data_IF_315511353107
#
_entry.id   IF_315511353107
#
_cell.length_a   1.000
_cell.length_b   1.000
_cell.length_c   1.000
_cell.angle_alpha   90.00
_cell.angle_beta   90.00
_cell.angle_gamma   90.00
#
_symmetry.space_group_name_H-M   'P 1'
#
loop_
_entity.id
_entity.type
_entity.pdbx_description
1 polymer ?
#
# COMPACT_ATOMS: atom_id res chain seq x y z
N UNK A 1 8.52 26.76 -16.55
CA UNK A 1 7.37 26.51 -15.70
C UNK A 1 7.01 27.06 -13.75
N UNK A 2 6.04 27.71 -13.88
CA UNK A 2 6.14 28.41 -12.17
C UNK A 2 6.40 27.15 -11.38
N UNK A 3 7.48 27.45 -10.52
CA UNK A 3 7.63 26.52 -9.28
C UNK A 3 6.65 26.04 -8.40
N UNK A 4 5.58 26.44 -8.93
CA UNK A 4 4.00 25.74 -7.91
C UNK A 4 3.58 25.07 -9.11
N UNK A 5 3.76 24.95 -10.17
CA UNK A 5 2.95 24.10 -10.94
C UNK A 5 4.08 22.88 -11.31
N UNK A 6 5.26 23.23 -10.89
CA UNK A 6 6.48 21.56 -11.04
C UNK A 6 6.08 20.84 -9.60
N UNK A 7 5.63 21.78 -9.06
CA UNK A 7 5.10 20.64 -7.65
C UNK A 7 3.94 19.85 -7.55
N UNK A 8 2.64 20.60 -8.38
CA UNK A 8 1.50 20.08 -8.85
C UNK A 8 1.85 19.08 -9.68
N UNK A 9 2.62 18.82 -10.85
CA UNK A 9 2.99 18.04 -11.81
C UNK A 9 3.82 16.95 -10.77
N UNK A 10 4.39 17.05 -9.81
CA UNK A 10 4.65 15.99 -9.06
C UNK A 10 3.72 15.52 -8.53
N UNK A 11 3.32 15.75 -7.35
CA UNK A 11 1.73 15.38 -7.06
C UNK A 11 1.05 14.60 -7.75
N UNK A 12 0.56 14.67 -8.63
CA UNK A 12 -0.18 13.85 -9.90
C UNK A 12 0.43 12.65 -10.23
N UNK A 13 2.53 12.87 -10.54
CA UNK A 13 2.76 11.58 -10.59
C UNK A 13 2.98 10.69 -9.88
N UNK A 14 3.12 10.94 -8.57
CA UNK A 14 3.26 10.56 -7.08
C UNK A 14 1.73 9.87 -6.73
N UNK A 15 0.77 10.27 -7.12
CA UNK A 15 -0.46 9.66 -7.01
C UNK A 15 -0.71 8.40 -7.90
N UNK A 16 -0.03 8.82 -8.73
CA UNK A 16 -0.31 8.04 -10.02
C UNK A 16 1.06 6.25 -10.00
N UNK A 17 1.58 7.09 -9.02
CA UNK A 17 2.94 5.37 -8.37
C UNK A 17 2.23 4.78 -7.38
N UNK A 18 1.78 5.72 -6.41
CA UNK A 18 0.99 5.11 -5.26
C UNK A 18 -0.53 4.10 -6.03
N UNK A 19 -1.26 4.64 -7.02
CA UNK A 19 -2.38 3.97 -7.65
C UNK A 19 -1.91 2.56 -8.50
N UNK A 20 -0.83 2.82 -8.85
CA UNK A 20 0.21 1.35 -9.70
C UNK A 20 0.20 0.72 -8.66
N UNK A 21 0.88 0.79 -7.90
CA UNK A 21 1.16 -0.19 -6.52
C UNK A 21 0.34 -0.98 -5.84
N UNK A 22 -0.55 -0.08 -5.69
CA UNK A 22 -1.89 -0.64 -5.04
C UNK A 22 -2.61 -1.76 -6.16
N UNK A 23 -2.83 -1.22 -7.09
CA UNK A 23 -3.27 -1.99 -8.06
C UNK A 23 -2.71 -3.81 -8.08
N UNK A 24 -1.47 -3.55 -7.79
CA UNK A 24 -0.28 -4.84 -8.22
C UNK A 24 -0.38 -5.62 -6.06
N UNK A 25 -0.63 -4.93 -5.51
CA UNK A 25 -1.17 -5.31 -4.24
C UNK A 25 -2.47 -6.78 -4.11
N UNK A 26 -1.75 -7.77 -3.76
CA UNK A 26 -2.55 -8.88 -3.45
C UNK A 26 -3.13 -8.54 -1.92
N UNK A 27 -3.96 -7.67 -1.48
CA UNK A 27 -4.46 -7.38 -0.37
C UNK A 27 -5.75 -7.84 -0.01
N UNK A 28 -6.16 -8.28 0.96
CA UNK A 28 -8.08 -8.76 1.40
C UNK A 28 -8.51 -7.34 0.91
N UNK A 29 -9.79 -7.83 0.25
CA UNK A 29 -11.28 -6.89 0.35
C UNK A 29 -11.43 -5.76 1.44
N UNK A 30 -11.28 -6.32 2.44
CA UNK A 30 -11.23 -4.64 3.44
C UNK A 30 -9.82 -4.32 3.67
N UNK A 31 -8.72 -4.34 3.29
CA UNK A 31 -7.38 -3.74 3.28
C UNK A 31 -7.72 -2.87 2.05
N UNK A 32 -8.13 -3.67 1.19
CA UNK A 32 -8.30 -2.68 -0.42
C UNK A 32 -9.18 -1.34 0.19
N UNK A 33 -10.67 -1.69 0.44
CA UNK A 33 -11.47 -0.69 1.03
C UNK A 33 -10.98 0.42 1.47
N UNK A 34 -10.02 0.29 2.58
CA UNK A 34 -9.33 1.17 3.27
C UNK A 34 -8.55 1.93 2.41
N UNK A 35 -7.34 1.34 1.59
CA UNK A 35 -6.35 2.14 0.81
C UNK A 35 -7.13 2.84 0.00
N UNK A 36 -8.08 2.35 -1.00
CA UNK A 36 -8.98 3.31 -1.61
C UNK A 36 -9.63 4.37 -1.08
N UNK A 37 -10.47 4.05 0.29
CA UNK A 37 -10.30 5.35 0.76
C UNK A 37 -9.54 6.16 0.86
N UNK A 38 -7.82 6.00 1.23
CA UNK A 38 -7.20 7.23 1.55
C UNK A 38 -6.75 7.38 -0.16
N UNK A 39 -6.61 6.67 -0.87
CA UNK A 39 -6.20 7.33 -2.38
C UNK A 39 -7.12 7.91 -3.09
N UNK A 40 -8.40 8.00 -2.43
CA UNK A 40 -9.79 9.19 -3.17
C UNK A 40 -9.52 9.96 -1.90
N UNK A 41 -9.47 10.15 -0.98
CA UNK A 41 -8.50 11.24 -0.34
C UNK A 41 -7.71 12.01 -0.59
N UNK A 42 -6.56 11.63 -1.02
CA UNK A 42 -5.15 12.45 -1.37
C UNK A 42 -5.69 12.85 -3.21
N UNK A 43 -6.13 12.13 -4.21
CA UNK A 43 -6.96 12.30 -4.81
C UNK A 43 -7.87 13.65 -5.21
N UNK A 44 -8.32 13.98 -4.30
CA UNK A 44 -9.23 15.09 -3.72
C UNK A 44 -8.45 16.40 -3.53
N UNK A 45 -7.13 15.92 -2.58
CA UNK A 45 -6.51 17.09 -2.27
C UNK A 45 -5.65 17.49 -3.15
N UNK A 46 -5.21 16.98 -4.10
CA UNK A 46 -4.45 16.61 -5.42
C UNK A 46 -5.34 17.45 -6.28
N UNK A 47 -6.29 17.13 -6.42
CA UNK A 47 -7.43 18.14 -7.42
C UNK A 47 -7.73 19.79 -6.79
N UNK A 48 -7.62 20.05 -5.34
CA UNK A 48 -7.53 21.09 -4.94
C UNK A 48 -6.93 21.80 -5.40
N UNK A 49 -5.73 21.51 -5.14
CA UNK A 49 -4.23 22.29 -5.93
C UNK A 49 -4.21 23.28 -7.08
N UNK A 50 -5.23 21.87 -7.97
CA UNK A 50 -5.07 22.77 -9.59
C UNK A 50 -5.92 23.73 -9.21
N UNK A 51 -6.89 24.36 -8.38
CA UNK A 51 -7.62 25.42 -8.53
C UNK A 51 -6.58 26.65 -7.85
N UNK A 52 -5.99 26.06 -7.05
CA UNK A 52 -5.01 27.24 -6.40
C UNK A 52 -3.65 26.52 -6.15
N UNK A 53 -2.97 26.91 -6.97
CA UNK A 53 -1.38 25.81 -6.61
C UNK A 53 -0.33 26.79 -6.25
N UNK A 54 -0.91 28.34 -5.84
CA UNK A 54 -0.36 29.20 -5.50
C UNK A 54 -0.31 29.08 -3.62
N UNK A 55 -1.45 28.41 -2.87
CA UNK A 55 -1.42 27.85 -1.67
C UNK A 55 -0.61 27.07 -1.27
N UNK A 56 0.45 27.39 -0.47
CA UNK A 56 1.42 26.52 -0.23
C UNK A 56 0.83 25.46 1.46
N UNK A 57 -0.60 25.64 1.21
CA UNK A 57 -0.99 24.89 2.38
C UNK A 57 -1.32 23.51 1.87
N UNK A 58 -2.23 24.27 0.27
CA UNK A 58 -3.15 23.09 -0.36
C UNK A 58 -1.93 22.08 -1.13
N UNK A 59 -0.84 22.55 -1.29
CA UNK A 59 0.14 21.62 -1.65
C UNK A 59 0.70 20.53 -0.73
N UNK A 60 1.04 21.36 0.99
CA UNK A 60 1.27 20.82 1.66
C UNK A 60 0.04 19.28 2.69
N UNK A 61 -0.95 19.84 2.35
CA UNK A 61 -1.71 18.82 2.80
C UNK A 61 -2.05 17.95 1.11
N UNK A 62 -1.94 18.40 0.20
CA UNK A 62 -1.78 17.27 -0.57
C UNK A 62 -1.00 16.13 -0.74
N UNK A 63 0.68 16.87 -0.25
CA UNK A 63 1.68 15.50 0.04
C UNK A 63 1.54 14.90 1.65
N UNK A 64 0.57 14.86 2.12
CA UNK A 64 0.08 14.54 3.24
C UNK A 64 -0.37 13.46 3.20
N UNK A 65 -1.65 13.77 2.50
CA UNK A 65 -2.42 12.27 1.50
C UNK A 65 -1.93 11.56 0.62
N UNK A 66 -0.86 11.92 -0.29
CA UNK A 66 0.09 10.79 -0.72
C UNK A 66 0.47 10.07 0.36
N UNK A 67 1.62 10.77 0.85
CA UNK A 67 2.57 9.89 1.90
C UNK A 67 1.32 9.17 3.06
N UNK A 68 0.14 9.29 3.46
CA UNK A 68 -0.47 8.50 4.12
C UNK A 68 -1.11 7.16 3.31
N UNK A 69 -1.28 7.31 1.92
CA UNK A 69 -1.54 6.92 0.85
C UNK A 69 -0.81 5.49 0.71
N UNK A 70 0.57 6.42 0.48
CA UNK A 70 1.59 5.46 0.17
C UNK A 70 2.02 4.21 1.03
N UNK A 71 1.85 4.75 2.71
CA UNK A 71 2.72 4.43 3.01
C UNK A 71 0.83 2.90 4.21
N UNK A 72 0.21 3.42 3.48
CA UNK A 72 -0.80 2.29 3.77
C UNK A 72 -0.87 1.17 3.03
N UNK A 73 -0.46 1.44 1.50
CA UNK A 73 -0.17 0.55 0.62
C UNK A 73 1.15 -0.36 0.79
N UNK A 74 1.70 -0.03 1.39
CA UNK A 74 3.31 -0.50 1.44
C UNK A 74 3.03 -1.48 2.80
N UNK A 75 2.21 -0.90 3.94
CA UNK A 75 2.19 -1.92 5.05
C UNK A 75 1.34 -2.73 4.49
N UNK A 76 0.38 -2.93 3.92
CA UNK A 76 -0.13 -4.36 3.41
C UNK A 76 0.16 -4.67 2.32
N UNK A 77 1.53 -4.07 1.75
CA UNK A 77 2.21 -5.45 1.15
C UNK A 77 3.01 -5.99 1.71
N UNK A 78 3.65 -5.48 2.71
CA UNK A 78 4.68 -6.13 4.02
C UNK A 78 3.69 -6.93 4.49
N UNK A 79 2.52 -6.94 4.93
CA UNK A 79 1.94 -8.07 5.75
C UNK A 79 1.50 -9.09 4.79
N UNK A 80 1.23 -9.21 3.34
CA UNK A 80 0.74 -9.98 2.46
C UNK A 80 1.94 -11.02 2.33
N UNK A 81 3.57 -10.10 2.58
CA UNK A 81 4.81 -11.02 2.43
C UNK A 81 4.55 -11.70 3.38
N UNK A 82 4.73 -10.96 4.80
CA UNK A 82 4.59 -11.80 5.72
C UNK A 82 4.29 -13.17 6.36
N UNK A 83 2.52 -12.86 5.52
CA UNK A 83 2.06 -13.81 5.38
C UNK A 83 2.20 -15.15 4.75
N UNK A 84 2.44 -14.78 3.48
CA UNK A 84 3.02 -16.11 2.47
C UNK A 84 4.02 -16.63 2.98
N UNK A 85 5.40 -16.21 3.46
CA UNK A 85 6.59 -16.29 4.07
C UNK A 85 5.83 -17.44 5.69
N UNK A 86 5.34 -17.20 6.38
CA UNK A 86 4.38 -17.88 7.21
C UNK A 86 4.03 -19.25 7.20
N UNK A 87 3.47 -19.29 5.54
CA UNK A 87 2.73 -19.75 5.53
C UNK A 87 3.47 -21.31 4.47
N UNK A 88 4.37 -20.92 3.95
CA UNK A 88 5.55 -21.43 3.69
C UNK A 88 6.50 -22.14 4.70
N UNK A 89 6.31 -21.80 5.48
CA UNK A 89 7.67 -22.24 6.59
C UNK A 89 6.68 -23.38 7.09
N UNK A 90 5.02 -23.08 7.34
CA UNK A 90 4.46 -24.14 7.72
C UNK A 90 4.32 -25.58 7.62
N UNK A 91 4.74 -25.26 5.40
CA UNK A 91 4.26 -25.90 4.67
C UNK A 91 5.62 -27.08 4.84
N UNK A 92 6.53 -26.49 5.24
CA UNK A 92 8.03 -26.83 5.17
C UNK A 92 7.55 -28.12 6.42
N UNK A 93 7.56 -27.27 7.43
CA UNK A 93 7.37 -28.38 9.19
C UNK A 93 6.66 -29.27 8.60
N UNK A 94 4.71 -28.91 8.17
CA UNK A 94 4.21 -30.43 7.89
C UNK A 94 4.63 -31.29 6.92
N UNK A 95 5.65 -30.98 5.80
CA UNK A 95 6.36 -31.86 5.03
C UNK A 95 7.73 -32.25 6.38
N UNK A 96 8.32 -31.67 6.81
CA UNK A 96 9.43 -32.73 7.38
C UNK A 96 8.97 -33.18 8.68
N UNK A 97 7.74 -33.05 8.84
CA UNK A 97 7.42 -34.06 10.19
C UNK A 97 7.14 -35.47 9.63
N UNK A 98 7.79 -36.26 10.02
CA UNK A 98 7.69 -37.29 9.41
C UNK A 98 6.55 -38.50 10.49
N UNK A 99 5.98 -38.96 9.92
CA UNK A 99 4.56 -39.63 10.45
C UNK A 99 5.42 -40.19 11.28
N UNK A 100 5.10 -39.98 12.93
CA UNK A 100 5.43 -40.57 14.16
C UNK A 100 5.18 -41.75 13.42
N UNK A 101 6.68 -42.97 13.69
CA UNK A 101 6.59 -44.18 13.12
C UNK A 101 5.46 -44.88 14.24
N UNK A 102 4.66 -45.58 13.46
CA UNK A 102 4.22 -46.51 13.86
C UNK A 102 5.17 -47.71 13.71
N UNK A 103 5.23 -48.34 15.41
CA UNK A 103 5.67 -49.53 15.90
C UNK A 103 6.23 -49.87 17.19
N UNK A 104 5.38 -50.33 17.92
CA UNK A 104 5.60 -51.81 18.63
C UNK A 104 5.60 -51.52 20.06
N UNK A 105 5.49 -52.56 20.63
CA UNK A 105 5.72 -53.50 21.69
C UNK A 105 3.94 -52.77 22.51
N UNK A 106 3.41 -53.93 23.02
CA UNK A 106 3.91 -55.59 23.51
C UNK A 106 2.20 -56.36 23.82
#
# INVERSE_FOLDING_TARGET
>A
MPSEWAEVDTLIRELGAVRSQFEQTQASESAKAGIDTAIVEATRTVLQTLNAPEHGEALRQARQAIATARHLVAAVAAETERSSRAIERAGELGVKSPRRGGGGAS
#
